data_IF_442939862447
#
_entry.id   IF_442939862447
#
_cell.length_a   1.000
_cell.length_b   1.000
_cell.length_c   1.000
_cell.angle_alpha   90.00
_cell.angle_beta   90.00
_cell.angle_gamma   90.00
#
_symmetry.space_group_name_H-M   'P 1'
#
loop_
_entity.id
_entity.type
_entity.pdbx_description
1 polymer ?
#
# COMPACT_ATOMS: atom_id res chain seq x y z
N UNK A 1 -28.35 1.01 12.06
CA UNK A 1 -29.52 0.44 13.04
C UNK A 1 -30.90 -0.62 12.51
N UNK A 2 -31.51 -0.99 11.83
CA UNK A 2 -32.33 -2.09 11.24
C UNK A 2 -31.46 -3.04 11.41
N UNK A 3 -30.11 -2.97 10.55
CA UNK A 3 -29.52 -5.06 10.69
C UNK A 3 -29.13 -4.82 12.14
N UNK A 4 -28.53 -3.86 12.52
CA UNK A 4 -28.03 -4.07 14.17
C UNK A 4 -28.91 -4.39 15.22
N UNK A 5 -30.40 -4.17 14.75
CA UNK A 5 -31.22 -4.17 16.14
C UNK A 5 -31.47 -3.29 17.01
N UNK A 6 -30.46 -2.05 16.62
CA UNK A 6 -30.39 -0.75 17.74
C UNK A 6 -30.64 0.65 17.16
N UNK A 7 -31.01 1.51 18.09
CA UNK A 7 -31.68 2.89 17.86
C UNK A 7 -30.25 3.83 17.42
N UNK A 8 -30.87 4.31 16.68
CA UNK A 8 -29.81 5.03 15.82
C UNK A 8 -29.10 5.92 17.29
N UNK A 9 -29.64 6.54 18.17
CA UNK A 9 -28.53 7.19 19.03
C UNK A 9 -27.63 6.39 19.47
N UNK A 10 -27.99 5.30 19.84
CA UNK A 10 -27.12 3.95 20.50
C UNK A 10 -25.79 3.39 19.32
N UNK A 11 -26.12 3.05 18.02
CA UNK A 11 -25.27 3.02 17.28
C UNK A 11 -24.39 4.27 16.91
N UNK A 12 -24.63 5.38 16.74
CA UNK A 12 -24.00 6.32 16.88
C UNK A 12 -22.68 6.84 17.99
N UNK A 13 -23.10 6.65 19.19
CA UNK A 13 -22.66 6.19 20.44
C UNK A 13 -21.03 5.36 20.23
N UNK A 14 -21.79 3.91 20.03
CA UNK A 14 -20.79 3.29 19.32
C UNK A 14 -19.87 3.48 18.81
N UNK A 15 -20.44 3.88 17.16
CA UNK A 15 -19.27 4.45 16.26
C UNK A 15 -17.81 5.60 16.65
N UNK A 16 -19.20 7.03 17.70
CA UNK A 16 -18.04 7.74 18.04
C UNK A 16 -17.02 7.20 19.40
N UNK A 17 -17.14 6.02 20.03
CA UNK A 17 -16.57 5.46 21.03
C UNK A 17 -15.54 4.49 20.20
N UNK A 18 -15.93 3.76 18.96
CA UNK A 18 -14.38 3.31 17.87
C UNK A 18 -13.84 3.87 17.26
N UNK A 19 -14.48 5.40 17.12
CA UNK A 19 -13.18 6.29 16.27
C UNK A 19 -12.63 6.73 18.06
N UNK A 20 -13.09 7.37 18.62
CA UNK A 20 -11.60 7.25 20.05
C UNK A 20 -11.06 6.39 20.58
N UNK A 21 -11.80 5.22 20.41
CA UNK A 21 -10.68 3.97 20.72
C UNK A 21 -9.75 3.69 19.62
N UNK A 22 -9.27 4.10 18.56
CA UNK A 22 -9.19 4.11 17.32
C UNK A 22 -9.21 3.01 16.42
N UNK A 23 -10.87 2.10 16.80
CA UNK A 23 -10.77 0.90 15.84
C UNK A 23 -10.72 1.38 14.47
N UNK A 24 -12.05 2.54 14.76
CA UNK A 24 -12.32 3.43 13.69
C UNK A 24 -10.78 4.04 13.57
N UNK A 25 -9.92 4.10 12.56
CA UNK A 25 -8.86 5.17 12.10
C UNK A 25 -9.04 5.94 11.34
N UNK A 26 -10.18 6.28 10.40
CA UNK A 26 -10.20 7.17 9.26
C UNK A 26 -11.97 6.65 8.79
N UNK A 27 -12.42 7.38 7.95
CA UNK A 27 -13.62 7.16 7.35
C UNK A 27 -12.94 8.02 5.71
N UNK A 28 -12.83 7.11 4.66
CA UNK A 28 -12.36 7.11 3.38
C UNK A 28 -13.42 6.76 1.90
N UNK A 29 -12.92 7.10 1.14
CA UNK A 29 -13.26 6.27 -0.22
C UNK A 29 -12.24 5.29 -0.50
N UNK A 30 -13.14 4.09 -0.88
CA UNK A 30 -12.58 2.82 -1.94
C UNK A 30 -12.51 3.76 -3.31
N UNK A 31 -11.42 3.61 -3.90
CA UNK A 31 -10.92 4.16 -5.65
C UNK A 31 -10.95 2.61 -6.15
N UNK A 32 -11.84 2.82 -7.56
CA UNK A 32 -11.40 1.54 -8.49
C UNK A 32 -10.22 2.14 -9.31
N UNK A 33 -8.66 1.83 -8.97
CA UNK A 33 -7.72 2.71 -9.96
C UNK A 33 -7.53 1.84 -11.22
N UNK A 34 -8.42 0.89 -11.80
CA UNK A 34 -8.61 0.96 -13.03
C UNK A 34 -9.41 1.44 -13.94
N UNK A 35 -10.59 2.45 -13.02
CA UNK A 35 -11.38 3.55 -13.91
C UNK A 35 -10.60 4.54 -14.17
N UNK A 36 -9.57 4.94 -13.17
CA UNK A 36 -8.55 6.27 -13.02
C UNK A 36 -7.36 5.71 -14.36
N UNK A 37 -7.62 4.79 -15.09
CA UNK A 37 -6.04 4.30 -15.71
C UNK A 37 -5.08 3.91 -14.93
N UNK A 38 -4.93 3.75 -13.84
CA UNK A 38 -4.10 3.26 -13.11
C UNK A 38 -3.79 2.08 -12.76
N UNK A 39 -3.58 0.69 -14.17
CA UNK A 39 -4.11 -0.18 -14.26
C UNK A 39 -2.55 -1.32 -13.96
N UNK A 40 -1.24 -0.53 -13.88
CA UNK A 40 -0.07 -1.27 -13.45
C UNK A 40 0.22 -0.99 -12.20
N UNK A 41 -0.82 -2.90 -11.23
CA UNK A 41 -0.12 -2.99 -9.99
C UNK A 41 1.01 -3.89 -10.04
N UNK A 42 2.39 -3.68 -8.97
CA UNK A 42 3.38 -4.22 -9.01
C UNK A 42 3.59 -4.50 -7.59
N UNK A 43 4.47 -5.36 -7.29
CA UNK A 43 5.10 -5.85 -5.75
C UNK A 43 6.68 -5.30 -6.08
N UNK A 44 7.49 -5.14 -5.71
CA UNK A 44 8.80 -4.98 -5.01
C UNK A 44 9.33 -5.40 -3.72
N UNK A 45 9.98 -6.77 -4.21
CA UNK A 45 10.67 -6.84 -2.89
C UNK A 45 12.11 -6.30 -3.05
N UNK A 46 12.55 -6.04 -1.93
CA UNK A 46 13.83 -5.56 -1.39
C UNK A 46 14.79 -6.39 -0.94
N UNK A 47 16.58 -6.53 -1.08
CA UNK A 47 17.30 -6.59 -0.21
C UNK A 47 17.84 -5.51 0.31
N UNK A 48 18.23 -5.34 1.43
CA UNK A 48 18.73 -4.08 1.52
C UNK A 48 19.91 -3.91 2.57
N UNK A 49 20.91 -3.25 2.61
CA UNK A 49 21.74 -3.58 3.95
C UNK A 49 22.07 -2.98 5.11
N UNK A 50 21.45 -3.41 5.84
CA UNK A 50 20.45 -3.13 7.52
C UNK A 50 21.68 -1.71 8.00
N UNK A 51 22.32 -0.92 8.01
CA UNK A 51 22.90 -0.11 7.89
C UNK A 51 21.83 1.28 7.24
N UNK A 52 21.28 0.65 5.70
CA UNK A 52 20.60 1.73 4.68
C UNK A 52 19.28 1.61 4.97
N UNK A 53 18.83 0.50 6.05
CA UNK A 53 17.48 0.63 5.97
C UNK A 53 16.62 1.63 6.07
N UNK A 54 17.24 2.62 7.16
CA UNK A 54 15.97 3.75 7.80
C UNK A 54 16.02 4.80 6.31
N UNK A 55 17.25 5.01 5.79
CA UNK A 55 17.12 6.12 4.98
C UNK A 55 16.31 5.62 3.47
N UNK A 56 16.89 4.60 2.75
CA UNK A 56 15.95 4.37 2.25
C UNK A 56 14.15 3.92 2.35
N UNK A 57 13.94 3.41 3.42
CA UNK A 57 12.49 3.67 3.59
C UNK A 57 12.19 5.05 3.84
N UNK A 58 12.96 6.21 4.14
CA UNK A 58 12.23 7.16 4.19
C UNK A 58 12.49 7.87 3.18
N UNK A 59 12.99 7.56 1.91
CA UNK A 59 12.57 8.13 0.56
C UNK A 59 11.90 7.50 -0.48
N UNK A 60 11.74 5.84 0.01
CA UNK A 60 10.77 5.00 -0.70
C UNK A 60 9.25 5.76 0.07
N UNK A 61 8.83 6.62 1.48
CA UNK A 61 7.87 6.41 1.87
C UNK A 61 7.25 8.23 1.45
N UNK A 62 7.96 8.18 0.78
CA UNK A 62 7.62 9.58 0.36
C UNK A 62 7.27 9.81 -1.06
N UNK A 63 7.35 8.69 -2.18
CA UNK A 63 7.27 8.99 -3.38
C UNK A 63 5.44 8.33 -2.97
N UNK A 64 5.12 9.07 -4.01
CA UNK A 64 3.67 8.77 -4.41
C UNK A 64 3.09 7.78 -4.83
N UNK A 65 3.50 7.19 -5.54
CA UNK A 65 3.43 6.04 -5.92
C UNK A 65 3.46 4.20 -4.96
N UNK A 66 4.27 4.69 -4.07
CA UNK A 66 4.44 3.55 -3.03
C UNK A 66 2.78 4.11 -2.12
N UNK A 67 2.31 2.71 -2.82
CA UNK A 67 0.95 2.54 -1.99
C UNK A 67 1.10 2.05 -0.91
N UNK A 68 1.89 0.61 -0.07
CA UNK A 68 2.37 0.05 0.99
C UNK A 68 4.14 -0.04 0.71
N UNK A 69 4.19 0.08 2.23
CA UNK A 69 6.24 -0.12 2.47
C UNK A 69 5.81 -1.40 3.74
N UNK A 70 5.87 -2.07 3.25
CA UNK A 70 6.12 -3.40 4.22
C UNK A 70 7.91 -3.66 5.02
N UNK A 71 7.91 -3.87 5.96
CA UNK A 71 9.18 -4.67 6.88
C UNK A 71 8.66 -5.98 6.87
N UNK A 72 9.74 -6.78 6.15
CA UNK A 72 8.97 -8.43 6.45
C UNK A 72 10.04 -9.00 6.80
N UNK A 73 9.83 -10.49 7.50
CA UNK A 73 10.54 -11.38 7.81
C UNK A 73 11.26 -12.31 6.95
N UNK A 74 11.91 -12.93 5.91
CA UNK A 74 12.38 -13.64 4.94
C UNK A 74 13.33 -13.13 4.09
N UNK A 75 13.53 -13.94 2.55
CA UNK A 75 14.76 -13.40 2.09
C UNK A 75 14.71 -11.94 1.61
N UNK A 76 13.41 -11.15 1.52
CA UNK A 76 13.63 -9.90 1.36
C UNK A 76 13.32 -9.32 2.49
N UNK A 77 13.79 -7.87 2.82
CA UNK A 77 13.67 -6.80 4.34
C UNK A 77 12.51 -5.85 4.18
N UNK A 78 12.16 -5.80 2.85
CA UNK A 78 11.20 -4.85 2.47
C UNK A 78 10.61 -5.17 1.27
N UNK A 79 9.13 -4.95 1.41
CA UNK A 79 8.10 -5.64 0.35
C UNK A 79 7.21 -4.00 0.02
N UNK A 80 7.15 -3.88 -1.40
CA UNK A 80 6.56 -2.47 -1.77
C UNK A 80 5.60 -2.38 -2.98
N UNK A 81 4.13 -2.38 -2.40
CA UNK A 81 2.96 -2.16 -2.81
C UNK A 81 2.46 -0.79 -3.99
N UNK A 82 3.03 -1.02 -5.27
CA UNK A 82 2.89 -0.05 -5.90
C UNK A 82 2.30 0.18 -7.19
N UNK A 83 1.52 1.41 -7.74
CA UNK A 83 0.35 1.53 -8.78
C UNK A 83 0.82 2.63 -9.53
N UNK A 84 0.57 2.00 -11.02
CA UNK A 84 1.58 3.48 -12.26
C UNK A 84 -0.07 3.23 -13.07
N UNK A 85 0.33 3.83 -13.51
CA UNK A 85 -0.85 4.50 -15.22
C UNK A 85 0.14 3.54 -16.31
N UNK A 86 0.89 3.57 -16.35
CA UNK A 86 1.79 2.84 -17.57
C UNK A 86 3.15 2.20 -17.67
N UNK A 87 3.82 0.83 -17.80
CA UNK A 87 4.92 0.63 -17.90
C UNK A 87 6.02 1.01 -17.84
N UNK A 88 6.18 1.89 -18.61
CA UNK A 88 7.30 2.87 -18.59
C UNK A 88 7.50 3.83 -16.85
N UNK A 89 6.41 3.83 -16.39
CA UNK A 89 6.26 4.58 -15.05
C UNK A 89 7.25 3.39 -13.86
N UNK A 90 6.41 2.44 -14.35
CA UNK A 90 7.40 1.31 -13.33
C UNK A 90 8.59 1.18 -13.82
N UNK A 91 9.13 1.23 -14.75
CA UNK A 91 10.66 1.21 -15.59
C UNK A 91 11.45 2.33 -14.89
N UNK A 92 10.77 3.80 -15.30
CA UNK A 92 11.40 4.77 -14.45
C UNK A 92 11.56 4.76 -12.74
N UNK A 93 10.51 3.95 -12.27
CA UNK A 93 10.92 3.83 -10.47
C UNK A 93 12.04 2.90 -10.29
N UNK A 94 12.19 1.90 -11.47
CA UNK A 94 13.16 0.71 -11.21
C UNK A 94 14.58 1.35 -11.65
N UNK A 95 14.66 2.53 -12.05
CA UNK A 95 15.53 2.72 -12.60
C UNK A 95 16.46 4.06 -12.57
N UNK A 96 15.21 5.04 -11.22
CA UNK A 96 15.62 6.02 -10.91
C UNK A 96 15.29 6.08 -9.45
N UNK A 97 14.35 5.39 -8.85
CA UNK A 97 13.87 5.68 -7.42
C UNK A 97 14.51 4.61 -6.46
N UNK A 98 14.89 3.47 -7.67
CA UNK A 98 15.64 2.34 -6.42
C UNK A 98 17.17 2.14 -7.15
N UNK A 99 17.76 3.68 -7.11
CA UNK A 99 19.44 3.70 -7.34
C UNK A 99 19.95 4.10 -6.24
N UNK A 100 19.16 3.77 -4.64
CA UNK A 100 19.96 3.87 -3.40
C UNK A 100 20.26 3.09 -3.43
N UNK A 101 21.69 3.51 -2.59
CA UNK A 101 23.10 3.55 -2.09
C UNK A 101 22.71 1.84 -1.07
N UNK A 102 22.87 0.73 -0.92
CA UNK A 102 22.53 -0.16 0.02
C UNK A 102 21.30 -1.46 -0.40
N UNK A 103 20.55 -1.19 -1.71
CA UNK A 103 20.37 -1.92 -2.23
C UNK A 103 20.64 -3.04 -2.96
N UNK A 104 20.79 -4.26 -2.18
CA UNK A 104 21.20 -5.50 -2.37
C UNK A 104 21.32 -6.16 -3.71
N UNK A 105 19.34 -6.18 -3.95
CA UNK A 105 18.89 -6.86 -4.21
C UNK A 105 17.45 -6.86 -4.50
N UNK A 106 16.84 -6.77 -5.94
CA UNK A 106 15.84 -6.32 -6.56
C UNK A 106 14.88 -7.31 -7.05
N UNK A 107 13.25 -7.99 -6.48
CA UNK A 107 12.56 -8.47 -7.58
C UNK A 107 11.19 -8.15 -7.69
N UNK A 108 11.10 -8.00 -8.85
CA UNK A 108 9.49 -7.55 -9.18
C UNK A 108 8.75 -8.55 -9.37
N UNK A 109 7.05 -7.99 -9.20
CA UNK A 109 6.31 -8.89 -9.28
C UNK A 109 5.25 -8.36 -9.95
N UNK A 110 4.79 -8.10 -11.52
CA UNK A 110 3.45 -7.65 -11.96
C UNK A 110 2.74 -8.65 -12.14
N UNK A 111 1.62 -7.81 -11.40
CA UNK A 111 0.31 -7.94 -11.67
C UNK A 111 -0.44 -8.45 -12.92
N UNK A 112 -0.88 -9.88 -13.20
CA UNK A 112 -1.11 -9.81 -14.28
C UNK A 112 -2.79 -9.70 -14.15
N UNK A 113 -3.70 -10.44 -13.17
CA UNK A 113 -4.74 -10.10 -12.59
C UNK A 113 -4.92 -10.75 -11.16
N UNK A 114 -6.66 -10.02 -10.22
CA UNK A 114 -6.64 -10.72 -9.29
C UNK A 114 -7.74 -11.55 -9.47
N UNK A 115 -7.60 -12.95 -9.13
CA UNK A 115 -8.59 -13.47 -8.49
C UNK A 115 -10.10 -13.32 -7.87
N UNK A 116 -9.52 -12.40 -6.34
CA UNK A 116 -10.56 -11.67 -5.67
C UNK A 116 -9.51 -9.90 -5.64
N UNK A 117 -10.44 -8.88 -5.45
CA UNK A 117 -10.22 -7.82 -5.04
C UNK A 117 -10.28 -7.56 -3.49
N UNK A 118 -9.71 -7.02 -2.85
CA UNK A 118 -9.33 -6.36 -2.10
C UNK A 118 -11.01 -5.31 -1.92
N UNK A 119 -11.91 -5.56 -1.20
CA UNK A 119 -13.13 -4.87 -0.60
C UNK A 119 -13.18 -2.67 0.11
N UNK A 120 -11.58 -3.06 0.75
CA UNK A 120 -11.19 -1.78 1.34
C UNK A 120 -10.30 -0.85 0.67
N UNK A 121 -9.28 -1.37 0.29
CA UNK A 121 -8.61 -0.70 -1.03
C UNK A 121 -8.53 -0.24 -2.38
N UNK A 122 -9.70 -1.45 -2.60
CA UNK A 122 -10.05 -1.51 -4.19
C UNK A 122 -8.57 -1.93 -5.27
N UNK A 123 -7.44 -2.02 -4.39
CA UNK A 123 -6.54 -2.98 -4.63
C UNK A 123 -6.65 -4.27 -5.37
#
# INVERSE_FOLDING_TARGET
SKEVGATEATVRRRIEKLVRDGVITRFTVAIDYHKLGRVIKAFIGLRVQPARLRDIVEVLSKNPDVQVLYRTSGDMDIMIELIFEKMEELNSFLENELRLEGILGTTVTIVIGPYKRCPWTAL
#
